data_IF_043590885113
#
_entry.id   IF_043590885113
#
_cell.length_a   1.000
_cell.length_b   1.000
_cell.length_c   1.000
_cell.angle_alpha   90.00
_cell.angle_beta   90.00
_cell.angle_gamma   90.00
#
_symmetry.space_group_name_H-M   'P 1'
#
loop_
_entity.id
_entity.type
_entity.pdbx_description
1 polymer ?
#
# COMPACT_ATOMS: atom_id res chain seq x y z
N UNK A 1 -28.82 29.75 -11.69
CA UNK A 1 -28.10 28.49 -10.78
C UNK A 1 -27.50 27.29 -11.56
N UNK A 2 -26.82 27.06 -12.33
CA UNK A 2 -26.65 25.80 -12.90
C UNK A 2 -25.45 24.91 -12.26
N UNK A 3 -26.15 23.80 -11.09
CA UNK A 3 -25.42 22.77 -11.03
C UNK A 3 -24.58 21.97 -11.85
N UNK A 4 -22.79 22.35 -11.85
CA UNK A 4 -22.06 21.51 -12.35
C UNK A 4 -21.96 20.13 -11.58
N UNK A 5 -22.40 18.95 -12.26
CA UNK A 5 -21.75 17.74 -12.08
C UNK A 5 -20.18 17.85 -11.92
N UNK A 6 -19.96 17.21 -10.87
CA UNK A 6 -19.08 16.56 -10.66
C UNK A 6 -18.91 15.02 -11.49
N UNK A 7 -18.14 15.34 -12.83
CA UNK A 7 -18.05 13.58 -14.06
C UNK A 7 -16.77 13.30 -12.76
N UNK A 8 -17.46 12.23 -12.20
CA UNK A 8 -16.58 11.17 -11.91
C UNK A 8 -15.50 10.32 -13.13
N UNK A 9 -14.54 10.82 -13.84
CA UNK A 9 -13.87 10.38 -14.70
C UNK A 9 -13.74 8.99 -14.80
N UNK A 10 -14.25 7.71 -15.61
CA UNK A 10 -13.99 6.54 -15.56
C UNK A 10 -12.60 6.01 -15.50
N UNK A 11 -12.60 4.79 -13.98
CA UNK A 11 -11.72 4.17 -13.59
C UNK A 11 -11.69 3.13 -15.25
N UNK A 12 -10.39 3.70 -16.18
CA UNK A 12 -9.50 3.22 -16.72
C UNK A 12 -8.53 3.65 -17.44
N UNK A 13 -6.59 3.52 -17.23
CA UNK A 13 -5.39 3.59 -17.67
C UNK A 13 -5.21 4.66 -16.84
N UNK A 14 -4.72 4.58 -15.33
CA UNK A 14 -3.58 4.42 -14.73
C UNK A 14 -2.18 4.04 -15.75
N UNK A 15 -1.89 5.41 -16.56
CA UNK A 15 -0.77 4.86 -17.94
C UNK A 15 0.50 4.69 -17.26
N UNK A 16 0.75 3.46 -17.44
CA UNK A 16 1.34 2.22 -17.31
C UNK A 16 3.21 2.88 -16.62
N UNK A 17 3.52 4.00 -17.38
CA UNK A 17 4.42 5.04 -16.85
C UNK A 17 4.25 5.75 -14.91
N UNK A 18 3.29 6.10 -15.24
CA UNK A 18 3.16 7.47 -14.08
C UNK A 18 3.41 6.50 -12.64
N UNK A 19 4.34 7.87 -12.11
CA UNK A 19 4.54 7.56 -10.74
C UNK A 19 3.20 7.05 -10.21
N UNK A 20 3.45 6.05 -8.47
CA UNK A 20 2.75 5.77 -7.76
C UNK A 20 2.89 5.68 -6.80
N UNK A 21 2.25 5.29 -5.33
CA UNK A 21 2.59 5.57 -3.66
C UNK A 21 3.95 4.46 -3.87
N UNK A 22 3.56 3.18 -4.31
CA UNK A 22 4.60 2.13 -3.77
C UNK A 22 6.24 2.62 -4.42
N UNK A 23 6.37 3.83 -5.39
CA UNK A 23 7.43 3.54 -6.47
C UNK A 23 8.53 4.42 -5.39
N UNK A 24 7.64 5.49 -4.59
CA UNK A 24 8.30 6.27 -3.78
C UNK A 24 9.03 5.29 -2.32
N UNK A 25 8.68 4.02 -2.56
CA UNK A 25 9.42 3.28 -1.58
C UNK A 25 10.33 2.16 -2.62
N UNK A 26 10.26 2.01 -3.22
CA UNK A 26 10.99 0.71 -4.28
C UNK A 26 12.02 1.22 -5.08
N UNK A 27 11.70 2.54 -5.56
CA UNK A 27 13.18 3.22 -6.38
C UNK A 27 13.93 3.58 -4.98
N UNK A 28 15.50 4.16 -5.46
CA UNK A 28 16.31 4.66 -4.86
C UNK A 28 16.03 6.16 -4.55
N UNK A 29 16.51 5.95 -3.43
CA UNK A 29 16.24 7.44 -2.96
C UNK A 29 16.74 8.97 -3.63
N UNK A 30 17.66 9.18 -4.22
CA UNK A 30 18.10 9.98 -5.13
C UNK A 30 17.58 10.17 -6.00
N UNK A 31 17.56 9.24 -6.63
CA UNK A 31 16.52 8.86 -8.12
C UNK A 31 14.95 8.97 -8.17
N UNK A 32 14.47 8.50 -6.85
CA UNK A 32 13.18 9.38 -6.23
C UNK A 32 13.16 10.98 -6.51
N UNK A 33 13.86 11.40 -5.67
CA UNK A 33 13.68 12.57 -5.52
C UNK A 33 14.29 13.56 -6.70
N UNK A 34 15.09 12.83 -7.77
CA UNK A 34 15.35 13.92 -8.94
C UNK A 34 14.33 13.75 -9.80
N UNK A 35 13.28 12.57 -9.87
CA UNK A 35 12.26 12.91 -10.57
C UNK A 35 11.07 13.18 -10.03
N UNK A 36 11.06 13.44 -9.32
CA UNK A 36 10.10 14.55 -8.18
C UNK A 36 10.37 15.75 -8.25
N UNK A 37 11.86 15.81 -8.91
CA UNK A 37 12.31 17.33 -8.92
C UNK A 37 12.05 18.05 -7.37
N UNK A 38 12.35 17.59 -6.44
CA UNK A 38 12.69 17.41 -4.83
C UNK A 38 13.74 17.30 -4.04
N UNK A 39 13.90 18.38 -3.06
CA UNK A 39 15.24 18.17 -2.22
C UNK A 39 14.56 18.38 -0.81
N UNK A 40 15.52 17.70 -0.11
CA UNK A 40 15.28 17.47 1.47
C UNK A 40 16.08 19.04 1.87
N UNK A 41 15.64 19.24 3.07
CA UNK A 41 16.06 20.74 3.57
C UNK A 41 16.35 20.34 5.24
N UNK A 42 17.22 20.21 6.16
CA UNK A 42 17.11 20.17 7.06
C UNK A 42 16.60 21.74 7.94
N UNK A 43 15.95 22.09 8.44
CA UNK A 43 15.29 22.84 9.55
C UNK A 43 14.88 22.53 10.81
N UNK A 44 14.65 23.36 11.51
CA UNK A 44 13.93 23.50 12.87
C UNK A 44 12.26 23.84 12.58
N UNK A 45 11.91 22.72 12.48
CA UNK A 45 10.45 22.46 12.06
C UNK A 45 9.65 22.65 13.35
N UNK A 46 9.92 23.92 14.78
CA UNK A 46 9.64 24.10 15.90
C UNK A 46 9.14 22.82 16.92
N UNK A 47 8.83 23.27 17.94
CA UNK A 47 8.26 22.50 18.87
C UNK A 47 7.13 21.28 18.42
N UNK A 48 6.90 19.99 18.81
CA UNK A 48 6.09 19.49 19.32
C UNK A 48 6.07 17.94 18.26
N UNK A 49 7.48 17.63 17.86
CA UNK A 49 7.81 16.36 17.73
C UNK A 49 7.40 15.95 16.26
N UNK A 50 7.32 17.07 15.02
CA UNK A 50 7.36 17.24 14.17
C UNK A 50 8.34 16.37 13.63
N UNK A 51 8.28 15.45 12.69
CA UNK A 51 9.82 14.65 11.73
C UNK A 51 10.02 15.55 10.46
N UNK A 52 9.15 15.57 9.95
CA UNK A 52 9.44 16.45 8.47
C UNK A 52 7.87 16.86 8.06
N UNK A 53 7.65 17.81 6.78
CA UNK A 53 7.20 18.74 6.54
C UNK A 53 6.96 18.60 4.68
N UNK A 54 6.30 18.28 4.12
CA UNK A 54 6.40 18.52 2.65
C UNK A 54 5.82 20.23 2.04
N UNK A 55 6.71 21.11 1.82
CA UNK A 55 6.29 22.12 1.64
C UNK A 55 6.43 22.40 -0.89
N UNK A 56 5.39 22.99 -0.94
CA UNK A 56 5.23 23.13 -2.95
C UNK A 56 5.53 24.23 -2.74
N UNK A 57 6.51 24.62 -3.79
CA UNK A 57 7.24 25.80 -4.41
C UNK A 57 6.84 25.74 -5.95
N UNK A 58 6.47 27.08 -6.26
CA UNK A 58 6.06 26.96 -7.60
C UNK A 58 6.96 25.86 -9.04
N UNK A 59 8.15 25.70 -8.57
CA UNK A 59 8.64 25.23 -9.79
C UNK A 59 9.42 23.90 -8.98
N UNK A 60 9.35 23.53 -7.56
CA UNK A 60 9.69 22.35 -7.11
C UNK A 60 8.96 21.64 -5.42
N UNK A 61 9.26 20.62 -5.44
CA UNK A 61 8.79 19.94 -4.00
C UNK A 61 10.23 19.61 -3.24
N UNK A 62 9.58 20.81 -1.70
CA UNK A 62 10.76 20.84 -0.95
C UNK A 62 10.27 20.31 0.73
N UNK A 63 11.46 18.77 0.80
CA UNK A 63 10.94 18.23 2.06
C UNK A 63 11.71 18.93 3.06
N UNK A 64 11.45 19.36 4.25
CA UNK A 64 11.61 20.47 5.16
C UNK A 64 11.93 18.87 6.10
N UNK A 65 12.91 18.64 6.39
CA UNK A 65 13.32 17.35 7.81
C UNK A 65 13.89 18.22 9.33
N UNK A 66 13.79 17.21 10.28
CA UNK A 66 14.11 17.86 11.58
C UNK A 66 15.92 17.20 11.58
N UNK A 67 16.42 18.14 12.00
CA UNK A 67 17.89 18.32 12.27
C UNK A 67 18.67 16.69 13.27
N UNK A 68 19.44 16.23 12.85
CA UNK A 68 19.88 14.80 13.75
C UNK A 68 18.81 13.58 13.74
N UNK A 69 17.61 13.51 12.45
CA UNK A 69 17.30 11.91 12.04
C UNK A 69 18.63 11.21 11.55
N UNK A 70 18.45 9.88 11.71
CA UNK A 70 19.36 8.91 11.73
C UNK A 70 18.80 9.06 9.63
N UNK A 71 19.41 8.12 8.92
CA UNK A 71 19.86 7.99 7.48
C UNK A 71 18.26 7.40 7.12
N UNK A 72 18.19 6.30 7.66
CA UNK A 72 16.38 5.31 8.06
C UNK A 72 15.43 5.93 8.32
N UNK A 73 15.23 7.03 9.29
CA UNK A 73 14.07 8.07 10.15
C UNK A 73 14.47 9.33 8.72
N UNK A 74 15.41 9.73 8.04
CA UNK A 74 15.40 10.35 7.38
C UNK A 74 14.75 10.17 5.98
N UNK A 75 15.10 8.58 5.49
CA UNK A 75 14.63 8.05 4.10
C UNK A 75 12.92 7.63 4.76
N UNK A 76 12.64 7.17 5.90
CA UNK A 76 11.46 6.70 6.14
C UNK A 76 10.58 8.01 5.85
N UNK A 77 11.04 9.17 6.38
CA UNK A 77 10.13 10.50 6.50
C UNK A 77 9.78 11.18 5.24
N UNK A 78 10.68 11.26 4.27
CA UNK A 78 10.49 11.71 3.16
C UNK A 78 9.85 10.91 1.76
N UNK A 79 10.40 9.54 2.02
CA UNK A 79 9.40 8.58 1.55
C UNK A 79 7.56 8.40 1.92
N UNK A 80 7.31 8.58 2.92
CA UNK A 80 5.90 8.52 3.41
C UNK A 80 5.07 9.63 2.81
N UNK A 81 6.18 11.10 3.14
CA UNK A 81 5.48 12.05 2.43
C UNK A 81 5.14 12.34 1.08
N UNK A 82 5.91 11.94 0.23
CA UNK A 82 6.28 11.62 -1.42
C UNK A 82 5.39 10.89 -1.69
N UNK A 83 4.74 9.51 -1.15
CA UNK A 83 4.01 8.21 -1.49
C UNK A 83 2.82 8.99 -1.53
N UNK A 84 2.60 9.83 -0.29
CA UNK A 84 1.25 10.45 -0.12
C UNK A 84 0.82 11.58 -0.92
N UNK A 85 1.64 12.44 -1.36
CA UNK A 85 1.43 13.66 -2.29
C UNK A 85 1.44 13.04 -3.79
N UNK A 86 2.00 12.19 -3.68
CA UNK A 86 2.06 11.18 -5.27
C UNK A 86 0.62 10.80 -5.47
N UNK A 87 -0.22 10.06 -4.40
CA UNK A 87 -1.87 9.78 -5.25
C UNK A 87 -2.42 10.60 -4.25
N UNK A 88 -2.61 11.68 -3.59
CA UNK A 88 -3.17 12.74 -3.44
C UNK A 88 -2.37 14.23 -3.14
N UNK A 89 -2.10 14.72 -4.37
CA UNK A 89 -1.49 16.06 -4.46
C UNK A 89 -1.51 17.00 -3.89
N UNK A 90 -1.16 17.23 -2.28
CA UNK A 90 -1.40 18.33 -1.48
C UNK A 90 -0.61 19.26 -1.53
N UNK A 91 -0.15 20.31 -0.87
CA UNK A 91 0.72 21.64 -0.81
C UNK A 91 1.09 21.21 0.47
N UNK A 92 0.51 20.73 1.32
CA UNK A 92 0.89 20.63 3.10
C UNK A 92 0.80 19.14 3.53
N UNK A 93 2.08 18.61 4.00
CA UNK A 93 2.07 17.27 4.49
C UNK A 93 2.54 17.21 5.51
N UNK A 94 2.43 17.13 6.79
CA UNK A 94 3.04 16.78 8.33
C UNK A 94 3.36 15.84 8.47
N UNK A 95 4.57 15.46 8.64
CA UNK A 95 4.63 13.72 9.56
C UNK A 95 5.35 13.94 10.55
N UNK A 96 4.59 12.86 11.93
CA UNK A 96 4.58 12.70 13.16
C UNK A 96 5.20 11.39 12.98
N UNK A 97 5.93 11.06 14.36
CA UNK A 97 6.11 9.86 14.84
C UNK A 97 4.60 8.90 15.23
N UNK A 98 4.13 7.83 15.37
CA UNK A 98 3.25 7.07 15.58
C UNK A 98 3.48 7.13 17.24
N UNK A 99 2.01 7.86 17.82
CA UNK A 99 2.18 7.58 19.46
C UNK A 99 1.78 5.99 19.92
N UNK A 100 2.97 5.49 20.59
CA UNK A 100 3.12 4.50 20.75
C UNK A 100 3.67 2.80 20.16
N UNK A 101 4.41 3.63 19.08
CA UNK A 101 4.71 2.14 18.01
C UNK A 101 6.28 2.71 17.23
N UNK A 102 6.83 1.87 16.63
CA UNK A 102 8.45 2.43 15.55
C UNK A 102 7.22 3.01 13.97
N UNK A 103 6.02 3.41 13.82
CA UNK A 103 5.78 3.93 13.03
C UNK A 103 5.89 5.54 12.69
N UNK A 104 4.89 6.11 11.54
CA UNK A 104 4.82 7.18 11.52
C UNK A 104 3.72 7.69 10.98
N UNK A 105 3.27 9.17 10.98
CA UNK A 105 1.53 9.45 10.80
C UNK A 105 1.86 10.53 9.91
N UNK A 106 1.38 10.53 8.53
CA UNK A 106 1.48 11.68 7.68
C UNK A 106 0.07 12.27 8.09
N UNK A 107 -0.17 13.78 7.94
CA UNK A 107 -1.63 14.25 8.27
C UNK A 107 -1.41 15.60 7.09
N UNK A 108 -2.79 15.94 6.93
CA UNK A 108 -3.24 17.46 6.09
C UNK A 108 -3.58 18.38 7.34
N UNK A 109 -2.44 19.26 7.18
CA UNK A 109 -2.63 20.40 8.76
C UNK A 109 -3.87 20.51 8.77
N UNK A 110 -4.67 20.99 9.13
CA UNK A 110 -6.11 21.10 9.75
C UNK A 110 -6.43 22.86 9.36
N UNK A 111 -5.29 23.93 10.00
CA UNK A 111 -5.31 25.15 10.20
C UNK A 111 -4.34 26.50 10.00
N UNK A 112 -3.24 25.61 9.73
CA UNK A 112 -1.99 26.74 10.15
C UNK A 112 -1.43 27.02 9.34
N UNK A 113 -1.97 26.92 7.73
CA UNK A 113 -0.51 27.25 6.70
C UNK A 113 -1.89 28.17 5.83
N UNK A 114 -3.04 29.36 6.38
CA UNK A 114 -3.28 29.78 5.21
C UNK A 114 -2.59 31.36 4.52
N UNK A 115 -1.50 31.58 4.95
CA UNK A 115 -0.70 32.38 4.49
C UNK A 115 0.07 32.57 3.71
N UNK A 116 0.41 31.05 3.22
CA UNK A 116 1.83 30.59 2.56
C UNK A 116 0.80 30.69 1.13
N UNK A 117 1.74 32.02 0.10
CA UNK A 117 1.10 32.02 -1.53
C UNK A 117 2.05 30.63 -2.34
N UNK A 118 0.25 29.44 -2.51
CA UNK A 118 1.10 28.50 -2.81
C UNK A 118 1.24 28.30 -4.59
N UNK A 119 2.32 27.54 -4.73
CA UNK A 119 1.71 26.83 -6.05
C UNK A 119 0.83 25.89 -6.40
N UNK A 120 0.65 25.25 -7.71
CA UNK A 120 -0.09 24.32 -8.35
C UNK A 120 0.57 23.13 -7.77
N UNK A 121 0.10 22.04 -7.23
CA UNK A 121 1.44 21.04 -6.92
C UNK A 121 1.80 20.01 -8.44
N UNK A 122 3.10 20.28 -8.67
CA UNK A 122 3.03 19.76 -9.75
C UNK A 122 2.81 18.02 -10.17
N UNK A 123 2.36 17.96 -11.65
CA UNK A 123 1.84 16.58 -12.00
C UNK A 123 2.97 15.57 -11.67
N UNK A 124 2.84 14.80 -11.47
CA UNK A 124 3.62 13.21 -11.37
C UNK A 124 3.90 12.27 -11.93
N UNK A 125 4.04 12.51 -13.46
CA UNK A 125 3.69 11.60 -14.82
C UNK A 125 5.21 11.28 -15.25
N UNK A 126 5.91 11.16 -14.64
CA UNK A 126 7.28 10.39 -14.91
C UNK A 126 6.95 9.17 -15.30
N UNK A 127 7.94 8.43 -16.43
CA UNK A 127 7.60 6.62 -16.54
C UNK A 127 8.75 6.21 -15.99
N UNK A 128 8.90 5.48 -15.13
CA UNK A 128 9.48 5.06 -13.90
C UNK A 128 9.86 3.77 -13.98
N UNK A 129 9.39 2.74 -15.15
CA UNK A 129 9.90 1.56 -15.14
C UNK A 129 11.19 1.60 -15.29
N UNK A 130 12.04 2.20 -16.28
CA UNK A 130 13.31 1.91 -16.57
C UNK A 130 14.35 2.48 -15.27
N UNK A 131 14.11 2.98 -14.05
CA UNK A 131 14.89 3.84 -13.25
C UNK A 131 14.87 2.89 -12.43
N UNK A 132 14.75 1.49 -12.43
CA UNK A 132 14.46 0.13 -11.40
C UNK A 132 15.64 -0.14 -11.79
N UNK A 133 16.24 -0.20 -12.72
CA UNK A 133 16.99 -1.26 -13.60
C UNK A 133 18.24 -1.37 -12.68
N UNK A 134 19.03 -0.84 -11.65
CA UNK A 134 20.18 -1.17 -10.73
C UNK A 134 19.39 -0.65 -9.39
N UNK A 135 18.43 -0.59 -9.05
CA UNK A 135 17.47 -0.74 -7.53
C UNK A 135 17.86 -1.80 -6.87
N UNK A 136 17.67 -1.73 -5.20
CA UNK A 136 17.58 -2.75 -4.44
C UNK A 136 16.16 -3.58 -4.87
N UNK A 137 14.82 -3.08 -5.76
CA UNK A 137 13.56 -3.01 -5.40
C UNK A 137 13.71 -3.61 -6.87
N UNK A 138 14.51 -3.55 -8.07
CA UNK A 138 14.42 -4.06 -9.04
C UNK A 138 14.19 -5.61 -9.30
N UNK A 139 13.46 -6.09 -10.12
CA UNK A 139 12.88 -7.30 -10.47
C UNK A 139 14.35 -8.35 -10.77
N UNK A 140 14.32 -9.42 -9.86
CA UNK A 140 15.24 -10.50 -9.92
C UNK A 140 15.35 -11.17 -11.10
N UNK A 141 14.64 -10.92 -11.94
CA UNK A 141 14.73 -11.84 -12.94
C UNK A 141 14.44 -11.42 -14.31
N UNK A 142 13.55 -10.42 -13.81
CA UNK A 142 13.60 -9.03 -15.19
C UNK A 142 12.19 -9.16 -14.92
N UNK A 143 11.25 -8.24 -15.93
CA UNK A 143 9.90 -8.22 -16.02
C UNK A 143 9.20 -9.62 -16.34
N UNK A 144 7.96 -9.68 -15.79
CA UNK A 144 7.05 -10.95 -15.96
C UNK A 144 5.51 -10.55 -16.34
N UNK A 145 4.66 -11.68 -17.03
CA UNK A 145 3.37 -11.70 -17.22
C UNK A 145 2.92 -11.91 -16.02
N UNK A 146 1.37 -11.31 -15.58
CA UNK A 146 0.84 -11.10 -14.18
C UNK A 146 -0.05 -12.68 -14.13
N UNK A 147 0.58 -13.86 -15.09
CA UNK A 147 0.41 -15.05 -14.65
C UNK A 147 1.18 -15.66 -14.12
N UNK A 148 2.90 -15.09 -14.91
CA UNK A 148 3.92 -15.59 -14.55
C UNK A 148 4.43 -15.36 -13.18
N UNK A 149 3.49 -14.36 -12.41
CA UNK A 149 4.13 -13.73 -11.42
C UNK A 149 3.29 -14.41 -10.19
N UNK A 150 1.93 -14.48 -10.46
CA UNK A 150 0.69 -15.25 -9.81
C UNK A 150 1.72 -16.68 -9.59
N UNK A 151 1.96 -17.54 -10.32
CA UNK A 151 2.43 -19.13 -10.44
C UNK A 151 4.08 -19.08 -9.35
N UNK A 152 4.33 -17.72 -9.51
CA UNK A 152 5.92 -17.85 -8.60
C UNK A 152 5.47 -16.97 -7.04
N UNK A 153 4.38 -16.83 -6.79
CA UNK A 153 3.87 -16.30 -5.46
C UNK A 153 3.16 -17.60 -5.40
N UNK A 154 2.25 -18.13 -6.03
CA UNK A 154 2.21 -19.63 -4.92
C UNK A 154 2.85 -20.57 -4.66
N UNK A 155 3.98 -20.67 -5.91
CA UNK A 155 5.39 -21.28 -4.94
C UNK A 155 5.80 -20.73 -3.92
N UNK A 156 5.90 -19.67 -3.90
CA UNK A 156 6.46 -18.68 -2.59
C UNK A 156 6.02 -19.12 -1.41
N UNK A 157 4.80 -19.34 -1.78
CA UNK A 157 3.82 -19.36 -0.33
C UNK A 157 3.58 -21.28 -0.06
N UNK A 158 3.47 -22.03 -0.74
CA UNK A 158 3.67 -23.33 -0.72
C UNK A 158 4.64 -23.72 -0.25
N UNK A 159 5.69 -23.23 -1.02
CA UNK A 159 7.10 -24.09 -1.27
C UNK A 159 8.47 -23.08 0.44
N UNK A 160 8.12 -22.19 -0.05
CA UNK A 160 9.35 -21.48 1.18
C UNK A 160 8.33 -20.91 2.58
N UNK A 161 7.26 -20.69 2.44
CA UNK A 161 6.56 -20.23 3.14
C UNK A 161 5.48 -21.37 3.78
N UNK A 162 5.39 -22.68 3.16
CA UNK A 162 4.89 -24.09 3.71
C UNK A 162 3.74 -23.65 3.82
N UNK A 163 2.95 -22.98 3.32
CA UNK A 163 2.00 -22.34 3.71
C UNK A 163 0.76 -23.06 2.55
N UNK A 164 -0.74 -22.80 2.40
CA UNK A 164 -1.47 -23.43 1.61
C UNK A 164 -2.41 -21.91 0.91
N UNK A 165 -2.62 -22.36 -0.41
CA UNK A 165 -3.24 -21.04 -0.87
C UNK A 165 -4.26 -21.39 -1.95
N UNK A 166 -5.61 -21.47 -1.80
CA UNK A 166 -6.63 -22.12 -2.80
C UNK A 166 -7.37 -21.04 -3.31
N UNK A 167 -8.16 -21.52 -4.58
CA UNK A 167 -9.15 -20.53 -4.88
C UNK A 167 -10.23 -21.14 -4.05
N UNK A 168 -11.22 -20.06 -3.47
CA UNK A 168 -12.71 -19.85 -2.70
C UNK A 168 -12.99 -20.54 -3.92
N UNK A 169 -13.93 -22.20 -2.98
CA UNK A 169 -14.87 -22.90 -3.61
C UNK A 169 -15.94 -22.19 -4.18
N UNK A 170 -16.34 -22.75 -5.59
CA UNK A 170 -17.51 -22.48 -6.51
C UNK A 170 -19.32 -22.80 -5.64
N UNK A 171 -19.07 -23.40 -4.33
CA UNK A 171 -19.67 -23.56 -3.84
C UNK A 171 -20.31 -22.60 -2.61
N UNK A 172 -19.64 -21.73 -2.51
CA UNK A 172 -19.65 -20.84 -1.47
C UNK A 172 -20.14 -19.61 -2.23
N UNK A 173 -20.70 -19.61 -3.56
CA UNK A 173 -20.82 -18.20 -3.91
C UNK A 173 -22.48 -18.52 -4.02
N UNK A 174 -23.29 -17.01 -4.08
CA UNK A 174 -22.47 -15.62 -3.86
C UNK A 174 -21.49 -15.43 -2.81
N UNK A 175 -20.31 -14.76 -2.88
CA UNK A 175 -19.37 -14.24 -1.34
C UNK A 175 -20.39 -12.86 -0.90
N UNK A 176 -19.83 -12.54 -0.45
CA UNK A 176 -20.37 -11.13 0.21
C UNK A 176 -19.71 -10.14 -0.42
N UNK A 177 -20.42 -9.14 -0.53
CA UNK A 177 -19.95 -8.02 -1.42
C UNK A 177 -18.38 -7.55 -1.22
N UNK A 178 -17.51 -7.42 -2.33
CA UNK A 178 -16.06 -6.82 -2.36
C UNK A 178 -15.36 -7.80 -1.69
N UNK A 179 -15.75 -9.38 -1.46
CA UNK A 179 -14.96 -10.50 -0.85
C UNK A 179 -13.64 -10.04 -1.82
N UNK A 180 -12.82 -10.40 -1.91
CA UNK A 180 -11.33 -11.11 -2.48
C UNK A 180 -10.50 -11.99 -2.33
N UNK A 181 -10.65 -12.48 -0.29
CA UNK A 181 -9.61 -13.14 0.00
C UNK A 181 -10.13 -13.17 1.38
N UNK A 182 -9.64 -14.42 1.90
CA UNK A 182 -9.95 -15.14 3.06
C UNK A 182 -8.09 -14.86 3.73
N UNK A 183 -8.07 -14.56 4.74
CA UNK A 183 -6.77 -15.25 5.06
C UNK A 183 -6.17 -15.46 6.41
N UNK A 184 -5.68 -16.48 7.24
CA UNK A 184 -5.00 -16.93 8.31
C UNK A 184 -3.83 -16.85 8.06
N UNK A 185 -3.49 -17.49 9.42
CA UNK A 185 -1.89 -18.01 10.08
C UNK A 185 -1.75 -19.45 10.43
N UNK A 186 -1.70 -20.51 10.06
CA UNK A 186 -0.78 -21.65 10.92
C UNK A 186 0.32 -21.38 11.73
N UNK A 187 0.51 -22.26 13.15
CA UNK A 187 1.71 -22.09 13.21
C UNK A 187 2.59 -23.03 13.38
N UNK A 188 3.53 -23.39 12.97
CA UNK A 188 4.04 -24.96 13.12
C UNK A 188 4.75 -25.35 14.66
N UNK A 189 5.38 -26.02 14.99
CA UNK A 189 6.47 -26.53 16.55
C UNK A 189 7.12 -25.69 16.89
N UNK A 190 7.59 -24.40 15.89
CA UNK A 190 8.90 -23.67 15.69
C UNK A 190 8.07 -22.74 16.14
N UNK A 191 7.02 -22.28 15.98
CA UNK A 191 6.60 -20.94 16.18
C UNK A 191 6.46 -20.14 14.80
N UNK A 192 7.10 -20.56 13.72
CA UNK A 192 7.02 -20.15 12.57
C UNK A 192 5.72 -19.92 11.73
N UNK A 193 5.42 -18.93 11.13
CA UNK A 193 3.56 -18.43 10.30
C UNK A 193 3.58 -19.33 8.93
N UNK A 194 2.67 -19.95 9.23
CA UNK A 194 2.09 -20.33 7.31
C UNK A 194 0.66 -20.12 7.20
N UNK A 195 1.31 -19.42 5.77
CA UNK A 195 -0.15 -18.55 5.28
C UNK A 195 -1.23 -19.67 4.68
N UNK A 196 -2.26 -18.93 5.06
CA UNK A 196 -3.57 -20.14 4.78
C UNK A 196 -4.86 -18.83 4.09
N UNK A 197 -4.49 -19.12 2.39
CA UNK A 197 -5.18 -17.98 1.90
C UNK A 197 -6.61 -18.46 0.92
N UNK A 198 -7.38 -18.25 1.04
CA UNK A 198 -8.71 -18.83 0.11
C UNK A 198 -9.00 -17.25 -0.91
N UNK A 199 -8.17 -17.27 -2.50
CA UNK A 199 -8.16 -16.60 -2.76
C UNK A 199 -9.77 -16.83 -3.91
N UNK A 200 -9.89 -15.16 -4.17
CA UNK A 200 -11.73 -15.51 -5.14
C UNK A 200 -11.05 -15.48 -6.52
N UNK A 201 -11.45 -16.59 -6.99
CA UNK A 201 -11.24 -16.99 -8.60
C UNK A 201 -11.34 -16.50 -9.69
N UNK A 202 -12.23 -15.57 -9.53
CA UNK A 202 -13.33 -15.10 -10.52
C UNK A 202 -12.64 -13.52 -10.69
N UNK A 203 -11.55 -12.86 -10.08
CA UNK A 203 -11.02 -11.98 -10.19
C UNK A 203 -10.03 -11.72 -11.31
N UNK A 204 -10.02 -10.39 -12.22
CA UNK A 204 -8.96 -10.58 -12.72
C UNK A 204 -7.38 -10.84 -12.80
N UNK A 205 -6.21 -11.69 -13.43
CA UNK A 205 -5.28 -11.88 -12.83
C UNK A 205 -4.32 -11.21 -12.01
N UNK A 206 -4.22 -9.53 -12.56
CA UNK A 206 -3.70 -8.88 -12.11
C UNK A 206 -4.17 -8.44 -11.04
N UNK A 207 -5.07 -8.08 -10.47
CA UNK A 207 -6.12 -8.37 -8.89
C UNK A 207 -5.33 -9.48 -8.68
N UNK A 208 -5.56 -10.77 -8.89
CA UNK A 208 -5.20 -11.73 -8.37
C UNK A 208 -3.48 -11.54 -7.33
N UNK A 209 -2.86 -11.02 -8.31
CA UNK A 209 -1.35 -10.90 -7.98
C UNK A 209 -1.14 -9.98 -6.67
N UNK A 210 -1.60 -8.90 -7.27
CA UNK A 210 -1.53 -8.02 -5.95
C UNK A 210 -2.34 -8.20 -4.63
N UNK A 211 -3.50 -8.76 -4.65
CA UNK A 211 -4.31 -9.12 -3.54
C UNK A 211 -3.44 -10.89 -2.95
N UNK A 212 -2.91 -11.68 -3.47
CA UNK A 212 -2.23 -12.43 -2.96
C UNK A 212 -0.84 -11.72 -2.70
N UNK A 213 -0.06 -11.26 -2.88
CA UNK A 213 0.79 -10.45 -2.47
C UNK A 213 0.62 -9.84 -1.45
N UNK A 214 -0.63 -8.84 -1.13
CA UNK A 214 -0.91 -8.55 0.15
C UNK A 214 -1.08 -9.63 1.45
N UNK A 215 -2.07 -10.59 0.76
CA UNK A 215 -2.27 -11.73 1.65
C UNK A 215 -1.25 -12.34 2.44
N UNK A 216 -0.32 -13.06 1.49
CA UNK A 216 0.88 -13.23 1.86
C UNK A 216 1.84 -12.18 2.88
N UNK A 217 1.52 -11.06 2.61
CA UNK A 217 2.51 -10.22 3.79
C UNK A 217 1.44 -10.14 4.69
N UNK A 218 0.35 -10.21 5.01
CA UNK A 218 -0.75 -10.12 5.89
C UNK A 218 -0.42 -11.71 6.76
N UNK A 219 -0.04 -12.22 6.36
CA UNK A 219 0.03 -13.76 6.81
C UNK A 219 1.46 -14.41 7.60
N UNK A 220 2.06 -13.09 6.98
CA UNK A 220 3.87 -12.87 7.70
C UNK A 220 3.79 -12.19 8.59
N UNK A 221 2.52 -11.57 9.97
CA UNK A 221 2.64 -10.71 10.49
C UNK A 221 3.28 -9.24 10.88
N UNK A 222 3.28 -9.09 9.59
CA UNK A 222 3.19 -7.51 9.53
C UNK A 222 2.54 -6.53 10.61
N UNK A 223 3.22 -5.41 10.87
CA UNK A 223 1.74 -4.76 11.72
C UNK A 223 0.40 -4.36 10.93
N UNK A 224 -0.71 -4.50 11.61
CA UNK A 224 -1.97 -4.49 10.61
C UNK A 224 -2.68 -2.95 11.62
N UNK A 225 -1.80 -1.73 11.15
CA UNK A 225 -2.82 -0.92 11.54
C UNK A 225 -3.92 -1.05 13.19
N UNK A 226 -3.54 -1.58 13.86
CA UNK A 226 -4.43 -1.74 15.39
C UNK A 226 -5.88 -3.02 15.04
N UNK A 227 -5.81 -3.62 13.68
CA UNK A 227 -6.88 -4.74 13.24
C UNK A 227 -6.53 -5.89 13.81
N UNK A 228 -7.21 -6.64 14.45
CA UNK A 228 -6.96 -8.08 14.83
C UNK A 228 -8.10 -9.06 13.92
N UNK A 229 -7.87 -10.22 14.03
CA UNK A 229 -8.43 -11.21 13.19
C UNK A 229 -9.40 -11.59 13.75
N UNK A 230 -10.68 -12.07 13.67
CA UNK A 230 -11.80 -12.95 14.07
C UNK A 230 -11.54 -13.91 15.32
N UNK A 231 -12.52 -14.32 15.50
CA UNK A 231 -11.93 -15.01 16.76
C UNK A 231 -11.93 -16.92 15.98
N UNK A 232 -11.82 -16.80 14.99
CA UNK A 232 -11.67 -18.01 14.27
C UNK A 232 -10.18 -17.74 13.64
N UNK A 233 -9.54 -16.40 14.03
CA UNK A 233 -8.20 -16.50 13.67
C UNK A 233 -8.51 -15.68 11.48
N UNK A 234 -9.14 -15.48 11.10
CA UNK A 234 -9.29 -15.11 9.88
C UNK A 234 -9.34 -13.50 10.26
N UNK A 235 -8.54 -12.83 8.70
CA UNK A 235 -8.99 -11.98 8.26
C UNK A 235 -9.63 -12.03 6.88
N UNK A 236 -11.00 -11.13 6.34
CA UNK A 236 -11.43 -10.96 5.20
C UNK A 236 -11.07 -9.26 4.43
N UNK A 237 -10.34 -9.84 3.36
CA UNK A 237 -9.79 -8.94 2.05
C UNK A 237 -10.20 -8.80 1.55
N UNK A 238 -11.08 -7.10 1.23
CA UNK A 238 -11.67 -6.47 -0.16
C UNK A 238 -11.31 -6.75 -1.50
N UNK A 239 -11.95 -6.40 -2.53
CA UNK A 239 -11.38 -6.23 -3.58
C UNK A 239 -10.69 -4.72 -3.54
N UNK A 240 -11.25 -3.79 -3.34
CA UNK A 240 -10.63 -2.56 -3.13
C UNK A 240 -9.51 -2.43 -2.85
N UNK A 241 -8.66 -1.87 -3.48
CA UNK A 241 -7.47 -1.60 -3.00
C UNK A 241 -6.76 0.20 -3.21
N UNK A 242 -6.11 0.64 -1.89
CA UNK A 242 -5.87 1.86 -1.96
C UNK A 242 -4.17 2.01 -2.48
N UNK A 243 -4.02 3.42 -2.32
CA UNK A 243 -2.26 3.79 -2.80
C UNK A 243 -1.31 3.24 -1.00
N UNK A 244 -0.14 2.87 -1.73
CA UNK A 244 0.87 2.23 -0.91
C UNK A 244 1.47 3.55 -0.09
N UNK A 245 0.81 4.11 0.82
CA UNK A 245 1.55 5.25 1.48
C UNK A 245 2.62 5.42 2.48
N UNK A 246 2.64 3.69 2.85
CA UNK A 246 3.77 4.07 3.89
C UNK A 246 3.92 2.51 4.22
N UNK A 247 4.75 2.02 5.60
CA UNK A 247 5.50 0.81 5.30
C UNK A 247 4.20 0.12 6.23
N UNK A 248 3.94 -1.11 6.24
CA UNK A 248 3.54 -2.05 6.34
C UNK A 248 3.04 -3.35 5.58
N UNK A 249 2.04 -4.04 5.74
CA UNK A 249 1.69 -4.84 4.74
C UNK A 249 1.45 -4.76 3.28
N UNK A 250 1.18 -3.40 3.32
CA UNK A 250 0.53 -3.26 1.46
C UNK A 250 1.56 -3.04 1.23
N UNK A 251 2.91 -2.29 1.62
CA UNK A 251 4.23 -2.23 1.12
C UNK A 251 4.92 -3.34 1.29
N UNK A 252 5.10 -4.26 1.87
CA UNK A 252 5.94 -5.40 1.95
C UNK A 252 5.16 -6.36 0.55
N UNK A 253 3.92 -6.26 0.45
CA UNK A 253 3.11 -6.82 -0.53
C UNK A 253 3.60 -6.49 -1.82
N UNK A 254 3.53 -5.12 -1.93
CA UNK A 254 3.61 -4.74 -3.10
C UNK A 254 5.20 -5.12 -3.75
N UNK A 255 6.15 -4.94 -2.97
CA UNK A 255 7.45 -4.85 -2.69
C UNK A 255 7.77 -6.23 -3.38
N UNK A 256 6.95 -7.70 -2.90
CA UNK A 256 6.52 -8.69 -3.44
C UNK A 256 6.67 -8.85 -4.57
N UNK A 257 5.67 -8.56 -5.03
CA UNK A 257 5.20 -8.39 -6.18
C UNK A 257 6.23 -8.08 -7.07
N UNK A 258 6.73 -6.35 -7.00
CA UNK A 258 7.49 -5.95 -7.78
C UNK A 258 8.96 -6.97 -7.67
N UNK A 259 9.74 -7.48 -6.74
CA UNK A 259 10.51 -7.97 -7.10
C UNK A 259 10.50 -9.25 -7.51
N UNK A 260 9.75 -10.01 -8.08
CA UNK A 260 8.99 -11.10 -8.78
C UNK A 260 9.07 -10.82 -10.23
N UNK A 261 8.61 -9.54 -10.33
CA UNK A 261 8.75 -8.80 -11.73
C UNK A 261 7.53 -8.56 -12.52
N UNK A 262 6.63 -7.97 -11.70
CA UNK A 262 5.35 -6.99 -12.08
C UNK A 262 5.32 -6.00 -11.49
N UNK A 263 4.99 -4.65 -11.74
CA UNK A 263 4.88 -3.78 -11.32
C UNK A 263 3.69 -3.17 -10.33
N UNK A 264 3.56 -3.35 -9.21
CA UNK A 264 2.35 -3.52 -8.46
C UNK A 264 1.26 -2.68 -8.73
N UNK A 265 -0.18 -3.11 -8.76
CA UNK A 265 -0.94 -1.65 -8.80
C UNK A 265 -0.98 -1.14 -7.62
N UNK A 266 -2.55 -0.55 -7.51
CA UNK A 266 -2.61 -0.20 -5.93
C UNK A 266 -2.77 -1.22 -4.65
N UNK A 267 -2.15 -1.28 -4.01
CA UNK A 267 -2.09 -2.93 -2.81
C UNK A 267 -2.20 -2.47 -1.54
N UNK A 268 -2.87 -1.34 -1.16
CA UNK A 268 -3.57 -1.40 0.38
C UNK A 268 -4.79 -1.69 0.48
N UNK A 269 -5.05 -2.58 0.33
CA UNK A 269 -6.17 -3.52 0.13
C UNK A 269 -7.01 -3.72 1.88
N UNK A 270 -8.42 -3.02 1.61
CA UNK A 270 -9.24 -3.09 3.03
C UNK A 270 -9.19 -4.08 3.57
N UNK A 271 -9.47 -4.69 5.07
CA UNK A 271 -9.77 -5.30 5.88
C UNK A 271 -11.74 -4.91 6.02
N UNK A 272 -11.68 -6.11 6.01
CA UNK A 272 -13.19 -6.10 6.01
C UNK A 272 -13.88 -6.51 7.66
N UNK A 273 -14.92 -6.43 7.99
CA UNK A 273 -15.67 -6.94 8.65
C UNK A 273 -16.09 -8.00 8.64
N UNK A 274 -15.93 -9.04 9.38
CA UNK A 274 -16.41 -10.68 9.72
C UNK A 274 -18.44 -10.63 8.97
N UNK A 275 -18.50 -11.28 7.99
CA UNK A 275 -19.65 -11.34 7.76
C UNK A 275 -20.63 -11.37 9.06
N UNK A 276 -21.95 -10.94 9.33
CA UNK A 276 -22.79 -11.71 10.79
C UNK A 276 -23.27 -12.18 10.28
N UNK A 277 -22.84 -13.12 11.20
CA UNK A 277 -23.84 -14.62 11.37
C UNK A 277 -25.46 -14.48 11.07
N UNK A 278 -25.95 -14.89 10.23
CA UNK A 278 -27.22 -14.45 9.95
C UNK A 278 -27.57 -15.84 10.65
N UNK A 279 -28.17 -15.50 11.63
CA UNK A 279 -28.42 -16.65 13.07
C UNK A 279 -29.91 -17.63 11.97
N UNK A 280 -29.61 -19.10 12.43
CA UNK A 280 -29.66 -19.88 11.28
C UNK A 280 -31.85 -19.75 11.99
N UNK A 281 -32.29 -19.30 10.67
CA UNK A 281 -33.42 -18.97 11.15
C UNK A 281 -34.47 -19.77 11.31
N UNK A 282 -34.94 -19.51 12.85
CA UNK A 282 -35.72 -20.21 13.16
C UNK A 282 -36.58 -21.17 12.83
N UNK A 283 -36.84 -22.36 12.49
CA UNK A 283 -38.17 -22.94 11.38
C UNK A 283 -39.15 -22.79 13.10
N UNK A 284 -40.19 -21.70 12.39
CA UNK A 284 -41.60 -21.78 13.59
C UNK A 284 -42.28 -22.97 12.75
N UNK A 285 -41.97 -24.26 13.07
CA UNK A 285 -43.01 -25.12 12.97
C UNK A 285 -44.36 -24.66 13.38
N UNK A 286 -45.07 -24.64 12.32
CA UNK A 286 -46.91 -24.85 12.61
C UNK A 286 -47.14 -25.92 13.29
#
# INVERSE_FOLDING_TARGET
>A
MQKQAVQVAPEGTHGEGRIRAHDAWALELPVLLDVMNTQAVEIDLGQHGMQAALAVLPDRICVLVRPGLSEQELSVAIRSLLARYIHRPFPHLVLWPQREGQGVVVKEPSDVLADLVLGDPPDATADVLHLYKDGNWAPKDGWRSDEEVLMELLKLAAVDMKGVVEDIPEEMYPLPDGLGAVVSAGYDSEGLAHPLVFLRGDLAVGLRVDLLGFCLALAAGTEHEGRKPDENGLFYVGTDAGPVCGPGTALLGALMVQRLGRRPGDCAFRLLDPPEDSAPGVESAA
#
